data_IF_293846102776
#
_entry.id   IF_293846102776
#
_cell.length_a   1.000
_cell.length_b   1.000
_cell.length_c   1.000
_cell.angle_alpha   90.00
_cell.angle_beta   90.00
_cell.angle_gamma   90.00
#
_symmetry.space_group_name_H-M   'P 1'
#
loop_
_entity.id
_entity.type
_entity.pdbx_description
1 polymer ?
#
# COMPACT_ATOMS: atom_id res chain seq x y z
N UNK A 1 6.79 3.08 23.03
CA UNK A 1 7.61 4.28 21.43
C UNK A 1 8.49 5.04 22.29
N UNK A 2 8.90 5.85 23.58
CA UNK A 2 10.19 6.49 22.87
C UNK A 2 11.31 5.61 23.11
N UNK A 3 11.69 4.70 23.71
CA UNK A 3 12.73 3.69 23.62
C UNK A 3 13.29 3.51 22.95
N UNK A 4 11.57 2.98 21.42
CA UNK A 4 12.33 2.29 20.50
C UNK A 4 12.36 4.07 19.49
N UNK A 5 11.89 4.86 19.69
CA UNK A 5 12.07 6.51 19.10
C UNK A 5 13.89 6.43 18.85
N UNK A 6 14.28 6.22 20.60
CA UNK A 6 15.97 6.77 20.95
C UNK A 6 16.79 5.74 20.27
N UNK A 7 16.05 4.41 20.00
CA UNK A 7 16.90 3.68 19.50
C UNK A 7 17.40 4.05 17.94
N UNK A 8 16.54 5.13 17.38
CA UNK A 8 16.97 5.04 16.32
C UNK A 8 17.85 6.65 15.72
N UNK A 9 16.99 7.60 16.84
CA UNK A 9 17.48 9.18 16.94
C UNK A 9 18.40 9.02 18.81
N UNK A 10 19.58 9.10 18.43
CA UNK A 10 20.07 8.48 20.31
C UNK A 10 20.50 10.04 20.56
N UNK A 11 19.37 10.97 21.47
CA UNK A 11 19.45 12.36 21.53
C UNK A 11 18.82 12.25 23.15
N UNK A 12 19.91 13.01 24.32
CA UNK A 12 19.64 13.13 25.64
C UNK A 12 18.42 13.80 25.77
N UNK A 13 18.56 15.20 25.13
CA UNK A 13 17.76 15.99 24.52
C UNK A 13 16.51 15.93 24.65
N UNK A 14 16.12 14.88 23.28
CA UNK A 14 14.42 14.54 22.63
C UNK A 14 14.44 13.60 24.08
N UNK A 15 15.51 12.49 24.40
CA UNK A 15 14.79 11.26 25.74
C UNK A 15 14.32 12.21 26.69
N UNK A 16 14.96 13.57 27.14
CA UNK A 16 14.00 14.63 28.07
C UNK A 16 12.49 14.78 27.92
N UNK A 17 12.88 15.21 26.82
CA UNK A 17 11.55 15.78 25.98
C UNK A 17 10.55 14.95 26.07
N UNK A 18 10.36 14.03 25.19
CA UNK A 18 9.85 12.84 25.00
C UNK A 18 9.59 12.24 26.27
N UNK A 19 10.41 11.99 27.21
CA UNK A 19 9.80 11.23 28.51
C UNK A 19 9.07 12.24 29.73
N UNK A 20 8.66 13.28 29.23
CA UNK A 20 7.68 14.09 30.12
C UNK A 20 6.48 14.83 29.91
N UNK A 21 6.04 13.99 28.51
CA UNK A 21 5.07 14.21 27.45
C UNK A 21 3.92 13.14 28.12
N UNK A 22 2.62 13.76 28.50
CA UNK A 22 1.36 13.27 28.60
C UNK A 22 1.22 12.60 27.35
N UNK A 23 0.33 11.26 27.41
CA UNK A 23 0.26 10.17 26.25
C UNK A 23 -0.26 10.54 24.96
N UNK A 24 -1.10 11.42 25.18
CA UNK A 24 -1.37 12.42 23.94
C UNK A 24 -0.55 13.42 23.24
N UNK A 25 0.07 13.85 24.26
CA UNK A 25 1.14 14.62 23.12
C UNK A 25 2.28 14.52 22.88
N UNK A 26 2.46 13.05 23.39
CA UNK A 26 3.74 12.17 22.98
C UNK A 26 3.61 11.78 21.42
N UNK A 27 1.84 11.58 21.08
CA UNK A 27 1.46 10.56 20.16
C UNK A 27 1.66 12.13 18.87
N UNK A 28 0.96 13.59 19.24
CA UNK A 28 1.33 14.56 18.83
C UNK A 28 2.47 15.00 18.14
N UNK A 29 3.72 14.77 18.96
CA UNK A 29 4.99 15.36 18.60
C UNK A 29 5.55 14.45 17.85
N UNK A 30 5.29 12.47 18.44
CA UNK A 30 5.77 11.68 17.10
C UNK A 30 5.01 11.96 15.51
N UNK A 31 4.11 12.52 15.49
CA UNK A 31 3.49 12.70 13.97
C UNK A 31 4.00 14.46 13.29
N UNK A 32 3.90 15.24 14.37
CA UNK A 32 4.28 16.72 13.85
C UNK A 32 5.54 16.61 14.28
N UNK A 33 6.46 16.24 14.59
CA UNK A 33 7.96 16.35 14.70
C UNK A 33 7.94 17.58 15.80
N UNK A 34 9.18 17.36 16.50
CA UNK A 34 10.06 18.18 17.28
C UNK A 34 11.06 19.11 16.94
N UNK A 35 10.96 20.32 16.75
CA UNK A 35 12.16 21.47 16.65
C UNK A 35 13.08 21.40 17.20
N UNK A 36 14.49 21.12 16.98
CA UNK A 36 15.47 21.83 17.62
C UNK A 36 16.07 23.48 17.90
N UNK A 37 16.12 23.75 18.97
CA UNK A 37 16.53 25.13 19.38
C UNK A 37 17.60 25.58 18.31
N UNK A 38 17.39 26.19 17.61
CA UNK A 38 17.94 26.90 16.55
C UNK A 38 19.55 27.55 17.55
N UNK A 39 20.62 27.19 17.31
CA UNK A 39 22.06 27.95 17.24
C UNK A 39 21.76 29.24 16.37
N UNK A 40 23.21 30.27 16.72
CA UNK A 40 22.91 31.37 16.03
C UNK A 40 23.40 31.97 14.55
N UNK A 41 24.01 30.44 13.93
CA UNK A 41 23.88 30.37 12.48
C UNK A 41 22.72 29.78 11.74
N UNK A 42 21.93 28.81 12.46
CA UNK A 42 20.64 28.19 12.28
C UNK A 42 19.66 29.20 12.03
N UNK A 43 20.06 30.18 13.30
CA UNK A 43 18.80 31.73 13.22
C UNK A 43 19.25 32.33 12.36
N UNK A 44 20.45 33.04 12.11
CA UNK A 44 20.75 33.89 10.90
C UNK A 44 20.25 33.15 9.62
N UNK A 45 20.59 31.99 9.10
CA UNK A 45 20.05 31.52 7.84
C UNK A 45 18.44 31.40 7.97
N UNK A 46 18.00 31.60 9.19
CA UNK A 46 16.28 30.62 8.89
C UNK A 46 16.22 29.21 8.65
N UNK A 47 17.04 28.95 9.29
CA UNK A 47 16.93 27.35 8.96
C UNK A 47 16.67 26.58 10.53
N UNK A 48 15.47 25.74 10.30
CA UNK A 48 15.18 25.28 11.22
C UNK A 48 15.31 23.92 11.20
N UNK A 49 16.30 23.48 12.09
CA UNK A 49 16.51 21.62 11.96
C UNK A 49 15.56 20.92 13.01
N UNK A 50 15.63 19.72 12.82
CA UNK A 50 14.27 19.01 13.42
C UNK A 50 15.28 17.84 14.55
N UNK A 51 14.89 18.11 15.66
CA UNK A 51 15.41 16.60 16.84
C UNK A 51 14.62 15.77 16.84
N UNK A 52 13.38 15.84 16.04
CA UNK A 52 12.53 14.61 15.52
C UNK A 52 11.83 14.96 14.57
N UNK A 53 12.07 14.88 13.50
CA UNK A 53 11.28 14.68 11.88
C UNK A 53 9.78 14.44 11.85
N UNK A 54 8.93 15.84 11.42
CA UNK A 54 7.81 15.36 11.31
C UNK A 54 7.07 13.93 10.16
N UNK A 55 5.83 13.77 10.15
CA UNK A 55 5.51 12.65 9.17
C UNK A 55 5.33 13.15 8.23
N UNK A 56 6.01 12.48 6.61
CA UNK A 56 5.48 13.08 5.94
C UNK A 56 4.08 13.32 5.62
N UNK A 57 3.77 11.85 5.62
CA UNK A 57 2.76 10.63 5.04
C UNK A 57 1.98 9.63 5.54
N UNK A 58 2.27 9.98 6.95
CA UNK A 58 1.18 9.03 7.71
C UNK A 58 -0.12 8.87 6.94
N UNK A 59 -1.12 9.54 6.43
CA UNK A 59 -2.42 8.90 6.07
C UNK A 59 -2.16 7.88 5.07
N UNK A 60 -0.87 7.18 4.10
CA UNK A 60 -0.87 6.34 3.57
C UNK A 60 -0.29 5.24 4.12
N UNK A 61 -1.47 4.73 4.63
CA UNK A 61 -1.52 3.82 5.68
C UNK A 61 -1.58 2.42 5.22
N UNK A 62 -1.28 2.35 3.88
CA UNK A 62 -1.43 0.68 2.92
C UNK A 62 0.20 0.51 2.97
N UNK A 63 1.03 0.96 3.03
CA UNK A 63 2.51 1.22 2.87
C UNK A 63 3.00 0.22 3.92
N UNK A 64 2.68 0.67 5.10
CA UNK A 64 3.29 0.73 6.64
C UNK A 64 2.84 -0.88 7.22
N UNK A 65 1.70 -1.18 6.87
CA UNK A 65 1.00 -2.34 7.34
C UNK A 65 0.15 -3.28 6.45
N UNK A 66 0.48 -4.53 6.73
CA UNK A 66 -0.21 -5.81 5.37
C UNK A 66 -0.74 -6.84 6.56
N UNK A 67 -2.24 -7.03 6.33
CA UNK A 67 -3.15 -8.17 6.42
C UNK A 67 -3.16 -9.31 6.12
N UNK A 68 -2.41 -10.23 6.18
CA UNK A 68 -2.71 -11.50 5.75
C UNK A 68 -3.45 -12.80 6.10
N UNK A 69 -4.72 -13.23 5.86
CA UNK A 69 -5.31 -13.68 7.17
C UNK A 69 -5.35 -13.28 8.43
N UNK A 70 -4.94 -14.06 9.58
CA UNK A 70 -5.19 -13.19 10.86
C UNK A 70 -3.85 -12.97 11.42
N UNK A 71 -2.72 -12.29 10.57
CA UNK A 71 -1.46 -11.86 10.93
C UNK A 71 -1.52 -10.98 10.02
N UNK A 72 -0.38 -9.95 11.10
CA UNK A 72 0.38 -8.89 10.09
C UNK A 72 1.48 -8.66 10.09
N UNK A 73 1.57 -7.98 8.80
CA UNK A 73 3.20 -7.63 8.70
C UNK A 73 3.14 -6.04 8.53
N UNK A 74 4.06 -5.75 9.62
CA UNK A 74 4.74 -4.45 10.04
C UNK A 74 5.75 -3.83 8.93
N UNK A 75 5.47 -3.23 8.19
CA UNK A 75 6.76 -2.84 6.75
C UNK A 75 8.08 -2.26 7.32
N UNK A 76 8.77 -2.33 6.22
CA UNK A 76 10.04 -1.72 6.80
C UNK A 76 10.55 -0.83 5.45
N UNK A 77 10.06 0.50 6.04
CA UNK A 77 10.31 2.00 4.88
C UNK A 77 11.28 2.01 4.38
N UNK A 78 11.70 2.12 2.67
CA UNK A 78 12.51 2.31 2.20
C UNK A 78 13.24 3.31 2.19
N UNK A 79 12.53 4.60 2.89
CA UNK A 79 12.89 5.94 3.07
C UNK A 79 12.92 6.36 4.06
N UNK A 80 14.03 6.32 4.81
CA UNK A 80 14.56 6.77 6.20
C UNK A 80 13.10 7.54 7.26
N UNK A 81 12.73 8.82 6.10
CA UNK A 81 11.94 10.21 6.67
C UNK A 81 10.43 8.82 6.88
N UNK A 82 10.18 7.91 6.54
CA UNK A 82 8.94 6.70 7.24
C UNK A 82 8.89 6.33 8.50
N UNK A 83 10.08 5.93 9.27
CA UNK A 83 10.29 5.40 10.15
C UNK A 83 9.56 5.32 11.01
N UNK A 84 9.33 6.90 11.23
CA UNK A 84 8.13 6.68 13.08
C UNK A 84 6.80 6.04 12.60
N UNK A 85 6.46 6.36 11.17
CA UNK A 85 5.26 5.42 11.01
C UNK A 85 5.66 3.91 11.45
N UNK A 86 5.93 2.99 10.94
CA UNK A 86 6.52 1.64 11.90
C UNK A 86 6.25 1.74 13.00
N UNK A 87 6.79 2.63 13.82
CA UNK A 87 7.20 2.43 14.87
C UNK A 87 5.46 2.51 15.41
N UNK A 88 4.54 3.25 15.21
CA UNK A 88 3.41 3.54 15.99
C UNK A 88 2.30 2.67 15.00
N UNK A 89 2.47 2.31 14.03
CA UNK A 89 1.74 0.80 13.57
C UNK A 89 2.21 -0.76 14.23
N UNK A 90 3.29 -0.53 14.63
CA UNK A 90 3.66 -1.66 15.48
C UNK A 90 2.75 -1.59 16.72
N UNK A 91 3.04 0.21 17.42
CA UNK A 91 2.43 -0.04 18.71
C UNK A 91 1.11 -0.31 18.76
N UNK A 92 0.28 -0.11 17.72
CA UNK A 92 -1.17 -0.05 17.46
C UNK A 92 -1.17 -1.58 17.49
N UNK A 93 -0.65 -2.45 16.43
CA UNK A 93 -1.08 -3.96 16.95
C UNK A 93 -0.40 -4.76 18.15
N UNK A 94 0.74 -4.35 18.67
CA UNK A 94 1.31 -4.85 19.84
C UNK A 94 0.08 -4.60 21.03
N UNK A 95 -0.70 -3.48 21.09
CA UNK A 95 -0.86 -2.79 22.24
C UNK A 95 -2.11 -2.73 22.51
N UNK A 96 -3.41 -2.39 21.10
CA UNK A 96 -4.78 -2.05 21.02
C UNK A 96 -5.35 -3.40 21.50
N UNK A 97 -6.39 -3.06 22.15
CA UNK A 97 -7.26 -4.65 23.05
C UNK A 97 -7.86 -4.96 21.29
N UNK A 98 -8.03 -4.29 20.81
CA UNK A 98 -9.13 -4.61 19.05
C UNK A 98 -8.16 -5.46 18.52
N UNK A 99 -6.89 -5.68 18.55
CA UNK A 99 -5.77 -6.22 17.74
C UNK A 99 -5.07 -7.46 18.52
N UNK A 100 -5.43 -7.67 20.28
CA UNK A 100 -4.64 -8.43 21.12
C UNK A 100 -4.93 -10.25 20.28
N UNK A 101 -5.87 -10.66 19.41
CA UNK A 101 -5.50 -11.62 18.82
C UNK A 101 -4.81 -11.63 17.32
N UNK A 102 -4.60 -10.64 17.26
CA UNK A 102 -3.67 -10.43 15.75
C UNK A 102 -2.14 -11.32 15.75
N UNK A 103 -2.24 -12.27 14.98
CA UNK A 103 -0.47 -12.42 15.02
C UNK A 103 0.23 -11.28 14.26
N UNK A 104 1.17 -10.66 15.07
CA UNK A 104 2.53 -10.37 14.14
C UNK A 104 3.61 -11.19 13.81
N UNK A 105 3.30 -11.22 12.00
CA UNK A 105 3.74 -12.43 11.65
C UNK A 105 5.83 -11.84 11.53
N UNK A 106 5.96 -10.48 10.90
CA UNK A 106 6.80 -9.85 11.19
C UNK A 106 6.66 -8.19 11.48
N UNK A 107 8.04 -7.88 12.07
CA UNK A 107 7.73 -6.28 12.38
C UNK A 107 9.38 -5.65 11.96
N UNK A 108 9.16 -5.30 10.95
CA UNK A 108 10.11 -4.10 10.50
C UNK A 108 10.32 -3.17 11.23
N UNK A 109 10.06 -2.67 11.71
CA UNK A 109 10.51 -1.68 13.17
C UNK A 109 11.43 -2.16 14.07
N UNK A 110 11.23 -3.55 14.35
CA UNK A 110 12.21 -4.38 15.64
C UNK A 110 13.36 -4.68 15.08
N UNK A 111 13.80 -5.03 13.43
CA UNK A 111 14.94 -5.29 12.80
C UNK A 111 15.44 -4.10 11.59
N UNK A 112 14.96 -3.16 12.08
CA UNK A 112 15.89 -1.65 10.61
C UNK A 112 17.18 -2.45 9.99
N UNK A 113 16.75 -3.45 9.19
CA UNK A 113 17.83 -3.94 8.41
C UNK A 113 17.83 -3.26 6.95
N UNK A 114 18.90 -2.38 6.81
CA UNK A 114 18.28 -1.14 5.79
C UNK A 114 18.58 -1.79 4.09
N UNK A 115 18.56 -2.92 4.21
CA UNK A 115 18.57 -4.02 3.03
C UNK A 115 17.04 -4.71 2.82
N UNK A 116 16.95 -4.62 4.07
CA UNK A 116 15.31 -5.57 4.11
C UNK A 116 14.45 -4.38 3.86
N UNK A 117 13.76 -3.87 3.02
CA UNK A 117 12.69 -3.16 2.83
C UNK A 117 11.47 -3.66 1.79
N UNK A 118 9.92 -3.22 3.02
CA UNK A 118 9.04 -3.83 2.38
C UNK A 118 8.14 -3.07 2.81
N UNK A 119 6.88 -2.73 1.72
CA UNK A 119 6.17 -1.73 1.93
C UNK A 119 4.53 -2.17 1.15
N UNK A 120 3.60 -1.81 1.81
CA UNK A 120 2.07 -2.85 1.40
C UNK A 120 1.46 -2.15 0.09
N UNK A 121 1.96 -1.41 -0.20
CA UNK A 121 1.32 -1.04 -2.19
C UNK A 121 1.82 -2.02 -2.47
N UNK A 122 2.87 -3.06 -2.39
CA UNK A 122 3.30 -3.59 -3.30
C UNK A 122 2.70 -5.43 -2.75
N UNK A 123 1.65 -5.33 -1.92
CA UNK A 123 1.62 -6.48 -1.17
C UNK A 123 0.01 -7.02 -1.55
N UNK A 124 -0.83 -7.77 -2.22
CA UNK A 124 -1.67 -8.08 -2.95
C UNK A 124 -2.49 -9.42 -2.45
N UNK A 125 -3.37 -9.35 -0.86
CA UNK A 125 -3.98 -10.74 -0.90
C UNK A 125 -4.74 -10.99 -2.23
N UNK A 126 -5.00 -12.29 -3.04
CA UNK A 126 -6.44 -11.70 -3.89
C UNK A 126 -7.15 -12.95 -3.36
N UNK A 127 -6.42 -14.36 -2.44
CA UNK A 127 -7.22 -15.46 -1.94
C UNK A 127 -6.67 -15.75 -1.28
N UNK A 128 -7.64 -16.33 -0.14
CA UNK A 128 -6.53 -17.10 1.28
C UNK A 128 -5.37 -17.86 0.90
N UNK A 129 -5.09 -18.39 -0.32
CA UNK A 129 -3.76 -19.38 -0.72
C UNK A 129 -3.00 -18.43 -1.71
N UNK A 130 -3.22 -17.13 -1.90
CA UNK A 130 -2.41 -16.80 -3.34
C UNK A 130 -2.19 -15.33 -2.91
N UNK A 131 -1.06 -14.75 -2.89
CA UNK A 131 -0.68 -13.24 -2.57
C UNK A 131 0.28 -13.30 -4.03
N UNK A 132 -0.08 -12.10 -4.58
CA UNK A 132 0.79 -11.67 -5.78
C UNK A 132 1.51 -9.95 -4.83
N UNK A 133 2.57 -10.10 -5.08
CA UNK A 133 3.90 -9.13 -4.75
C UNK A 133 4.51 -8.33 -5.90
N UNK A 134 4.89 -7.17 -5.39
CA UNK A 134 5.79 -6.52 -6.42
C UNK A 134 7.14 -6.63 -5.72
N UNK A 135 8.02 -6.72 -7.01
CA UNK A 135 9.46 -6.06 -6.88
C UNK A 135 9.86 -4.52 -7.21
N UNK A 136 9.51 -3.65 -6.37
CA UNK A 136 9.86 -2.53 -7.19
C UNK A 136 10.79 -2.10 -5.93
N UNK A 137 11.11 -0.34 -6.39
CA UNK A 137 12.14 0.39 -5.76
C UNK A 137 11.83 0.40 -3.94
N UNK A 138 10.38 0.03 -3.20
CA UNK A 138 10.66 -0.13 -2.21
C UNK A 138 10.36 -1.62 -1.64
N UNK A 139 10.28 -2.61 -2.02
CA UNK A 139 10.79 -3.81 -1.58
C UNK A 139 11.67 -4.47 -2.27
N UNK A 140 12.39 -4.76 -1.39
CA UNK A 140 13.79 -5.68 -1.68
C UNK A 140 13.83 -7.13 -1.81
N UNK A 141 14.67 -7.46 -2.81
CA UNK A 141 14.71 -9.09 -2.89
C UNK A 141 14.22 -10.15 -1.99
N UNK A 142 15.40 -9.56 -1.22
CA UNK A 142 15.86 -10.30 0.45
C UNK A 142 14.26 -10.30 1.22
N UNK A 143 13.79 -9.08 1.16
CA UNK A 143 12.10 -9.16 2.13
C UNK A 143 11.42 -9.83 1.29
N UNK A 144 11.14 -10.05 0.30
CA UNK A 144 10.15 -10.69 -0.79
C UNK A 144 10.87 -12.01 -0.42
N UNK A 145 11.62 -12.54 -0.41
CA UNK A 145 11.98 -13.96 0.49
C UNK A 145 12.13 -14.21 1.29
N UNK A 146 12.20 -13.39 2.34
CA UNK A 146 11.77 -13.55 3.96
C UNK A 146 10.17 -13.44 3.75
N UNK A 147 9.69 -13.04 3.30
CA UNK A 147 7.88 -12.79 3.21
C UNK A 147 7.41 -14.13 2.54
N UNK A 148 7.91 -14.32 1.28
CA UNK A 148 7.24 -16.07 1.50
C UNK A 148 7.59 -17.16 2.13
N UNK A 149 8.91 -17.01 2.64
CA UNK A 149 8.79 -17.81 3.76
C UNK A 149 7.81 -18.28 4.83
N UNK A 150 7.61 -16.98 5.38
CA UNK A 150 7.14 -16.29 6.57
C UNK A 150 5.40 -16.90 6.02
N UNK A 151 4.86 -16.50 5.17
CA UNK A 151 3.55 -16.72 4.49
C UNK A 151 3.54 -18.40 4.34
N UNK A 152 4.30 -18.59 3.60
CA UNK A 152 4.16 -20.50 3.30
C UNK A 152 4.07 -21.41 4.86
N UNK A 153 4.78 -20.87 5.74
CA UNK A 153 4.75 -21.67 7.13
C UNK A 153 4.08 -21.28 8.02
N UNK A 154 3.49 -20.23 7.94
CA UNK A 154 2.41 -19.59 8.97
C UNK A 154 0.72 -18.81 8.61
N UNK A 155 0.84 -19.14 7.07
CA UNK A 155 -0.48 -18.16 6.89
C UNK A 155 -1.14 -19.68 5.76
N UNK A 156 -0.72 -20.08 5.47
CA UNK A 156 -1.21 -20.99 4.48
C UNK A 156 -1.17 -21.02 3.25
N UNK A 157 -0.52 -19.86 2.88
CA UNK A 157 -0.83 -19.28 1.27
C UNK A 157 0.22 -20.51 0.23
N UNK A 158 -0.02 -20.93 -0.56
CA UNK A 158 0.16 -21.34 -1.65
C UNK A 158 1.27 -21.07 -2.75
N UNK A 159 0.84 -19.82 -3.30
CA UNK A 159 1.43 -19.78 -4.57
C UNK A 159 1.86 -17.75 -4.47
N UNK A 160 2.71 -17.40 -4.61
CA UNK A 160 3.05 -16.01 -4.85
C UNK A 160 3.34 -15.69 -6.24
N UNK A 161 2.77 -15.07 -6.62
CA UNK A 161 3.37 -14.18 -7.88
C UNK A 161 3.87 -13.29 -7.58
N UNK A 162 5.06 -12.98 -8.47
CA UNK A 162 6.31 -11.29 -8.40
C UNK A 162 6.33 -11.14 -9.67
N UNK A 163 5.60 -9.35 -9.19
CA UNK A 163 5.63 -9.03 -10.60
C UNK A 163 6.86 -7.98 -10.43
N UNK A 164 7.66 -8.00 -11.49
CA UNK A 164 9.53 -7.31 -11.21
C UNK A 164 8.79 -5.55 -11.87
N UNK A 165 8.63 -4.53 -10.96
CA UNK A 165 8.30 -3.45 -11.33
C UNK A 165 9.69 -2.65 -11.85
N UNK A 166 9.43 -1.45 -13.01
CA UNK A 166 10.26 -0.50 -13.47
C UNK A 166 10.35 0.22 -12.21
N UNK A 167 11.88 1.02 -12.14
CA UNK A 167 12.51 1.72 -11.05
C UNK A 167 12.07 3.25 -11.66
N UNK A 168 10.53 3.15 -11.36
CA UNK A 168 9.93 4.81 -12.09
C UNK A 168 9.40 5.11 -10.68
N UNK A 169 8.95 6.92 -11.27
CA UNK A 169 8.13 7.40 -10.14
C UNK A 169 6.40 7.06 -10.06
N UNK A 170 5.98 6.82 -11.50
CA UNK A 170 5.16 5.94 -11.66
C UNK A 170 4.50 4.90 -10.65
N UNK A 171 5.14 4.20 -10.78
CA UNK A 171 5.34 2.52 -10.63
C UNK A 171 5.93 2.18 -9.14
N UNK A 172 5.98 3.03 -8.33
CA UNK A 172 6.51 2.71 -7.00
C UNK A 172 5.98 1.70 -6.54
N UNK A 173 4.98 1.24 -6.38
CA UNK A 173 4.14 0.25 -5.54
C UNK A 173 3.52 -0.27 -6.63
N UNK A 174 3.04 -1.62 -6.74
CA UNK A 174 2.36 -2.78 -7.61
C UNK A 174 1.13 -2.59 -7.78
N UNK A 175 0.43 -1.69 -6.83
CA UNK A 175 -0.40 -0.92 -6.45
C UNK A 175 -1.08 0.35 -7.37
N UNK A 176 -0.06 0.86 -7.98
CA UNK A 176 -0.13 2.21 -8.90
C UNK A 176 0.08 1.93 -10.43
N UNK A 177 0.04 0.71 -10.40
CA UNK A 177 -0.36 -0.47 -12.02
C UNK A 177 -1.60 -1.26 -12.07
N UNK A 178 -1.90 -2.00 -10.93
CA UNK A 178 -2.75 -3.26 -10.53
C UNK A 178 -3.22 -3.00 -9.27
N UNK A 179 -4.61 -3.78 -9.20
CA UNK A 179 -5.54 -3.60 -8.70
C UNK A 179 -6.78 -4.30 -9.16
N UNK A 180 -7.40 -5.81 -8.14
CA UNK A 180 -8.19 -6.69 -8.16
C UNK A 180 -9.29 -5.58 -7.87
N UNK A 181 -10.77 -5.42 -8.66
CA UNK A 181 -11.89 -4.80 -8.65
C UNK A 181 -13.14 -5.59 -8.59
N UNK A 182 -12.47 -6.76 -8.63
CA UNK A 182 -14.15 -7.92 -8.44
C UNK A 182 -13.64 -9.27 -8.37
N UNK A 183 -14.39 -10.23 -8.13
CA UNK A 183 -13.82 -11.66 -8.61
C UNK A 183 -12.86 -12.06 -9.80
N UNK A 184 -13.33 -11.20 -10.57
CA UNK A 184 -13.37 -11.92 -12.20
C UNK A 184 -12.16 -10.96 -12.67
N UNK A 185 -12.19 -9.52 -12.30
CA UNK A 185 -11.85 -8.43 -13.08
C UNK A 185 -10.30 -7.87 -11.96
N UNK A 186 -9.89 -6.98 -12.85
CA UNK A 186 -8.45 -6.38 -12.53
C UNK A 186 -8.31 -5.04 -12.99
N UNK A 187 -7.81 -4.34 -12.40
CA UNK A 187 -7.38 -2.77 -13.45
C UNK A 187 -5.84 -2.61 -13.09
N UNK A 188 -6.03 -2.68 -14.70
CA UNK A 188 -4.27 -2.44 -15.17
C UNK A 188 -3.73 -1.31 -15.85
N UNK A 189 -2.64 -0.87 -15.70
CA UNK A 189 -1.91 0.01 -16.32
C UNK A 189 -1.57 -0.71 -17.60
N UNK A 190 -2.28 -0.81 -19.07
CA UNK A 190 -2.00 -1.73 -20.07
C UNK A 190 -0.35 -1.67 -20.48
N UNK A 191 -0.15 -0.46 -20.18
CA UNK A 191 2.02 -1.20 -21.37
C UNK A 191 2.60 -1.72 -19.89
N UNK A 192 2.58 -2.18 -19.24
CA UNK A 192 3.28 -3.28 -18.27
C UNK A 192 2.44 -4.35 -18.11
N UNK A 193 1.14 -4.88 -18.72
CA UNK A 193 0.97 -5.92 -18.44
C UNK A 193 0.64 -6.25 -19.92
N UNK A 194 0.41 -5.81 -21.07
CA UNK A 194 0.05 -6.04 -22.27
C UNK A 194 0.95 -5.30 -23.22
N UNK A 195 1.59 -6.27 -24.48
CA UNK A 195 2.30 -5.83 -25.62
C UNK A 195 3.96 -5.93 -25.35
N UNK A 196 4.83 -5.59 -25.99
CA UNK A 196 6.32 -6.59 -26.47
C UNK A 196 7.03 -5.25 -24.91
N UNK A 197 6.72 -4.45 -23.51
CA UNK A 197 7.06 -4.00 -23.02
C UNK A 197 6.71 -4.66 -21.92
N UNK A 198 5.78 -5.51 -21.46
CA UNK A 198 5.31 -6.22 -20.34
C UNK A 198 6.26 -6.36 -19.28
N UNK A 199 6.07 -6.44 -17.46
CA UNK A 199 7.10 -6.84 -16.84
C UNK A 199 7.27 -8.28 -16.78
N UNK A 200 8.40 -8.48 -16.19
CA UNK A 200 9.08 -9.92 -15.77
C UNK A 200 7.93 -10.36 -14.78
N UNK A 201 7.54 -11.21 -14.79
CA UNK A 201 6.26 -12.17 -13.44
C UNK A 201 6.86 -13.35 -13.01
N UNK A 202 6.97 -13.76 -12.00
CA UNK A 202 7.80 -15.21 -11.40
C UNK A 202 6.80 -15.92 -10.67
N UNK A 203 6.62 -16.67 -10.39
CA UNK A 203 6.04 -17.86 -9.71
C UNK A 203 6.84 -18.52 -8.87
N UNK A 204 6.41 -18.27 -7.64
CA UNK A 204 6.86 -19.38 -6.45
C UNK A 204 5.69 -19.99 -5.56
N UNK A 205 5.86 -21.29 -5.77
CA UNK A 205 5.15 -22.05 -5.18
C UNK A 205 5.66 -22.62 -3.93
N UNK A 206 5.12 -22.74 -3.02
CA UNK A 206 5.26 -23.63 -1.15
C UNK A 206 5.93 -24.79 -1.65
N UNK A 207 6.89 -25.89 -1.24
CA UNK A 207 7.37 -26.83 -1.70
C UNK A 207 8.12 -26.95 -2.56
N UNK A 208 8.09 -26.44 -3.72
CA UNK A 208 8.86 -25.98 -5.04
C UNK A 208 10.34 -25.59 -4.50
N UNK A 209 11.29 -25.72 -5.20
CA UNK A 209 12.68 -25.44 -5.00
C UNK A 209 12.54 -23.99 -6.08
N UNK A 210 12.98 -22.84 -6.01
CA UNK A 210 13.37 -21.79 -6.91
C UNK A 210 11.90 -21.16 -7.31
N UNK A 211 12.09 -20.12 -8.63
CA UNK A 211 10.90 -19.58 -8.81
C UNK A 211 10.74 -20.23 -10.37
N UNK A 212 9.64 -20.12 -10.76
CA UNK A 212 9.25 -20.18 -12.34
C UNK A 212 9.09 -18.69 -13.14
N UNK A 213 9.55 -17.78 -14.35
CA UNK A 213 9.22 -17.10 -14.76
C UNK A 213 8.04 -17.59 -15.51
N UNK A 214 7.26 -16.75 -15.86
CA UNK A 214 5.91 -16.60 -16.64
C UNK A 214 5.72 -15.63 -17.46
N UNK A 215 5.13 -16.05 -18.86
CA UNK A 215 4.64 -15.58 -19.98
C UNK A 215 4.32 -13.81 -19.85
N UNK A 216 3.12 -13.97 -18.65
CA UNK A 216 2.90 -12.50 -18.21
C UNK A 216 2.24 -12.67 -16.69
N UNK A 217 1.17 -12.03 -16.40
CA UNK A 217 0.80 -11.66 -14.97
C UNK A 217 -0.66 -12.52 -15.11
N UNK A 218 -1.24 -12.58 -16.52
CA UNK A 218 -2.58 -13.26 -16.64
C UNK A 218 -2.27 -14.75 -17.03
N UNK A 219 -1.14 -15.45 -17.32
CA UNK A 219 -0.92 -16.68 -17.54
C UNK A 219 -0.41 -16.88 -16.09
N UNK A 220 0.54 -16.31 -15.10
CA UNK A 220 0.58 -16.69 -13.82
C UNK A 220 -0.33 -17.08 -12.81
N UNK A 221 -1.27 -16.07 -13.17
CA UNK A 221 -3.07 -15.95 -12.48
C UNK A 221 -3.88 -17.29 -13.06
N UNK A 222 -3.88 -17.42 -14.24
CA UNK A 222 -4.30 -18.98 -14.78
C UNK A 222 -3.70 -19.87 -14.03
N UNK A 223 -2.28 -19.91 -14.46
CA UNK A 223 -1.70 -21.51 -13.84
C UNK A 223 -1.88 -21.45 -12.36
N UNK A 224 -2.47 -20.58 -11.38
CA UNK A 224 -2.94 -21.05 -10.30
C UNK A 224 -4.42 -21.42 -10.04
N UNK A 225 -5.07 -20.98 -10.96
CA UNK A 225 -6.52 -21.20 -10.81
C UNK A 225 -6.88 -20.03 -11.07
N UNK A 226 -6.81 -19.01 -10.75
CA UNK A 226 -7.49 -17.64 -10.49
C UNK A 226 -6.97 -16.29 -11.92
N UNK A 227 -7.88 -16.87 -12.88
CA UNK A 227 -8.25 -15.98 -14.05
C UNK A 227 -9.07 -14.43 -13.98
N UNK A 228 -7.94 -13.64 -13.86
CA UNK A 228 -8.31 -12.11 -13.78
C UNK A 228 -8.75 -11.50 -15.66
N UNK A 229 -9.92 -11.08 -15.67
CA UNK A 229 -10.02 -10.12 -17.02
C UNK A 229 -9.92 -8.51 -16.85
N UNK A 230 -8.73 -7.90 -17.44
CA UNK A 230 -7.99 -6.92 -17.46
C UNK A 230 -9.22 -5.31 -17.40
N UNK A 231 -9.57 -4.60 -17.26
CA UNK A 231 -10.08 -3.70 -17.10
C UNK A 231 -8.87 -2.41 -17.19
N UNK A 232 -8.78 -1.55 -18.49
CA UNK A 232 -7.74 -0.64 -18.80
C UNK A 232 -7.89 0.91 -18.35
N UNK A 233 -6.78 1.01 -17.62
CA UNK A 233 -6.63 2.15 -16.81
C UNK A 233 -6.17 3.13 -17.91
N UNK A 234 -7.39 4.15 -18.07
CA UNK A 234 -6.96 5.25 -19.48
C UNK A 234 -7.61 4.34 -20.80
N UNK A 235 -8.56 3.52 -20.61
CA UNK A 235 -8.75 3.07 -22.13
C UNK A 235 -7.79 2.82 -23.46
N UNK A 236 -8.44 2.80 -24.23
CA UNK A 236 -7.77 2.43 -25.12
C UNK A 236 -6.56 3.98 -25.93
N UNK A 237 -6.53 4.91 -25.01
CA UNK A 237 -5.51 5.81 -25.74
C UNK A 237 -4.23 6.41 -25.11
N UNK A 238 -2.86 5.54 -25.40
CA UNK A 238 -1.69 5.72 -24.47
C UNK A 238 -1.93 7.13 -24.00
N UNK A 239 -2.10 8.13 -24.27
CA UNK A 239 -2.11 9.69 -23.55
C UNK A 239 -2.97 9.75 -22.22
N UNK A 240 -4.10 9.03 -22.15
CA UNK A 240 -5.00 9.28 -21.76
C UNK A 240 -4.52 7.89 -20.30
N UNK A 241 -3.79 6.96 -20.86
CA UNK A 241 -3.14 5.88 -19.99
C UNK A 241 -2.03 6.36 -18.73
N UNK A 242 -1.30 7.15 -19.64
CA UNK A 242 -0.26 7.54 -19.23
C UNK A 242 -0.25 8.80 -18.39
N UNK A 243 -1.73 10.00 -18.57
CA UNK A 243 -2.39 10.82 -17.63
C UNK A 243 -2.72 10.38 -15.97
N UNK A 244 -3.58 9.37 -17.01
CA UNK A 244 -4.32 8.69 -15.60
C UNK A 244 -4.00 7.40 -14.68
N UNK A 245 -2.85 7.07 -15.23
CA UNK A 245 -1.83 5.96 -14.20
C UNK A 245 -1.34 7.10 -13.35
N UNK A 246 -0.76 8.79 -13.82
CA UNK A 246 0.12 9.25 -12.84
C UNK A 246 -0.98 9.94 -11.62
N UNK A 247 -2.06 9.74 -12.33
CA UNK A 247 -3.25 10.20 -11.16
C UNK A 247 -4.08 9.28 -10.28
N UNK A 248 -3.03 8.31 -10.40
CA UNK A 248 -3.27 7.00 -9.60
C UNK A 248 -4.71 5.84 -10.18
N UNK A 249 -5.01 6.17 -11.13
CA UNK A 249 -6.10 5.65 -12.30
C UNK A 249 -6.03 4.30 -11.99
N UNK A 250 -4.97 3.29 -11.41
CA UNK A 250 -4.86 1.97 -11.03
C UNK A 250 -5.02 1.97 -9.40
N UNK A 251 -5.23 2.71 -8.66
CA UNK A 251 -5.26 2.74 -7.09
C UNK A 251 -6.26 3.02 -6.67
N UNK A 252 -7.33 2.14 -7.05
CA UNK A 252 -8.81 1.84 -6.30
C UNK A 252 -8.53 1.37 -4.69
N UNK A 253 -9.80 1.53 -3.84
CA UNK A 253 -9.92 0.28 -2.96
C UNK A 253 -11.30 -0.27 -3.18
N UNK A 254 -11.47 -1.69 -3.05
CA UNK A 254 -12.39 -2.73 -3.23
C UNK A 254 -12.84 -2.21 -1.68
N UNK A 255 -13.86 -2.27 -1.85
CA UNK A 255 -14.88 -1.78 -0.02
C UNK A 255 -14.93 -3.43 -0.31
N UNK A 256 -16.09 -3.63 -1.19
CA UNK A 256 -16.59 -5.23 -1.51
C UNK A 256 -16.41 -5.69 -2.79
N UNK A 257 -16.18 -6.90 -3.26
CA UNK A 257 -16.83 -7.42 -5.00
C UNK A 257 -17.93 -6.16 -5.16
N UNK A 258 -16.95 -5.83 -6.21
CA UNK A 258 -18.05 -4.97 -6.97
C UNK A 258 -18.04 -3.26 -6.64
N UNK A 259 -17.46 -2.91 -5.48
CA UNK A 259 -17.50 -1.75 -4.86
C UNK A 259 -16.36 -1.25 -4.47
N UNK A 260 -16.16 0.24 -5.42
CA UNK A 260 -14.92 0.81 -5.32
C UNK A 260 -14.95 1.53 -4.87
N UNK A 261 -14.11 2.62 -4.51
CA UNK A 261 -13.51 3.80 -4.31
C UNK A 261 -12.24 4.40 -5.24
N UNK A 262 -12.90 5.57 -5.71
CA UNK A 262 -11.75 5.97 -6.83
C UNK A 262 -11.78 7.63 -7.24
N UNK A 263 -10.63 7.90 -7.81
CA UNK A 263 -10.87 9.75 -7.98
C UNK A 263 -12.08 9.80 -9.24
N UNK A 264 -12.80 10.58 -9.13
CA UNK A 264 -13.22 11.42 -9.85
C UNK A 264 -12.53 12.05 -11.29
N UNK A 265 -11.90 12.37 -11.29
CA UNK A 265 -10.47 13.05 -12.25
C UNK A 265 -10.26 11.94 -13.23
N UNK A 266 -10.35 10.78 -12.80
CA UNK A 266 -10.07 9.85 -14.05
C UNK A 266 -10.98 9.13 -14.71
N UNK A 267 -11.08 10.14 -15.90
CA UNK A 267 -12.70 9.84 -16.34
C UNK A 267 -12.58 8.56 -17.41
N UNK A 268 -11.56 8.36 -17.90
CA UNK A 268 -11.27 7.60 -19.16
C UNK A 268 -11.28 6.18 -18.44
N UNK A 269 -10.11 5.85 -17.10
CA UNK A 269 -10.77 5.03 -16.70
C UNK A 269 -12.13 4.39 -15.71
N UNK A 270 -13.04 5.55 -15.26
CA UNK A 270 -14.39 5.46 -15.08
C UNK A 270 -15.18 4.92 -16.31
N UNK A 271 -15.09 5.40 -17.32
CA UNK A 271 -15.73 5.01 -18.96
C UNK A 271 -15.48 3.96 -19.36
N UNK A 272 -14.26 2.94 -18.59
CA UNK A 272 -14.23 1.31 -18.72
C UNK A 272 -14.53 0.91 -18.24
N UNK A 273 -14.62 1.22 -16.79
CA UNK A 273 -15.21 0.29 -15.39
C UNK A 273 -16.58 0.42 -15.79
N UNK A 274 -17.21 1.69 -16.54
CA UNK A 274 -18.52 1.72 -16.45
C UNK A 274 -19.17 0.70 -18.15
N UNK A 275 -18.40 0.54 -19.17
CA UNK A 275 -18.47 -0.80 -20.10
C UNK A 275 -18.23 -1.95 -19.15
N UNK A 276 -17.22 -2.17 -18.54
CA UNK A 276 -17.94 -3.42 -17.24
C UNK A 276 -18.51 -3.37 -16.32
N UNK A 277 -20.00 -2.32 -16.56
CA UNK A 277 -21.05 -3.02 -15.95
C UNK A 277 -20.77 -2.31 -14.32
N UNK A 278 -20.49 -1.73 -14.16
CA UNK A 278 -20.18 -0.07 -13.10
C UNK A 278 -21.23 1.26 -13.00
N UNK A 279 -21.50 1.11 -12.24
CA UNK A 279 -22.34 3.01 -12.10
C UNK A 279 -21.22 3.98 -11.09
N UNK A 280 -21.13 4.74 -11.69
CA UNK A 280 -20.66 5.98 -11.34
C UNK A 280 -21.58 6.86 -10.45
N UNK A 281 -20.92 6.82 -8.79
CA UNK A 281 -21.89 7.49 -7.77
C UNK A 281 -20.87 8.21 -6.81
N UNK A 282 -21.40 9.39 -7.08
CA UNK A 282 -20.60 11.03 -6.27
C UNK A 282 -20.48 10.58 -4.99
N UNK A 283 -19.43 9.99 -4.00
CA UNK A 283 -19.80 10.08 -2.51
C UNK A 283 -20.33 11.61 -1.67
N UNK A 284 -20.64 12.63 -2.46
CA UNK A 284 -21.35 12.91 -1.50
C UNK A 284 -23.00 13.20 -1.39
N UNK A 285 -22.84 12.82 -2.50
CA UNK A 285 -24.54 12.07 -2.52
C UNK A 285 -25.17 11.05 -2.13
N UNK A 286 -24.19 10.14 -2.06
CA UNK A 286 -24.08 8.76 -1.10
C UNK A 286 -24.42 8.99 0.59
N UNK A 287 -23.37 10.05 0.47
CA UNK A 287 -23.28 10.69 2.37
C UNK A 287 -24.73 11.17 2.40
N UNK A 288 -25.50 12.10 1.76
CA UNK A 288 -26.72 13.01 1.47
C UNK A 288 -27.91 12.32 2.06
N UNK A 289 -27.56 10.57 0.82
CA UNK A 289 -28.61 9.46 0.86
C UNK A 289 -29.40 10.23 -0.61
N UNK A 290 -29.31 11.02 -1.36
CA UNK A 290 -29.56 10.73 -2.31
C UNK A 290 -29.43 9.49 -3.97
N UNK A 291 -28.16 8.69 -3.29
CA UNK A 291 -27.85 7.59 -4.08
C UNK A 291 -27.56 6.64 -3.08
N UNK A 292 -27.81 5.24 -3.70
CA UNK A 292 -27.50 4.14 -2.71
C UNK A 292 -27.16 2.99 -3.45
N UNK A 293 -26.28 2.70 -2.81
CA UNK A 293 -25.43 1.49 -3.95
C UNK A 293 -26.24 -0.14 -3.21
N UNK A 294 -26.99 -0.94 -4.16
CA UNK A 294 -27.75 -2.17 -3.77
C UNK A 294 -26.70 -3.05 -3.48
N UNK A 295 -27.05 -4.24 -2.64
CA UNK A 295 -26.43 -5.47 -2.43
C UNK A 295 -26.32 -5.78 -3.98
N UNK A 296 -25.22 -6.40 -4.67
CA UNK A 296 -25.22 -6.87 -5.45
C UNK A 296 -24.55 -6.01 -6.85
N UNK A 297 -24.75 -4.93 -6.68
CA UNK A 297 -24.89 -3.81 -7.54
C UNK A 297 -23.41 -3.44 -7.71
N UNK A 298 -22.85 -3.48 -8.75
CA UNK A 298 -21.03 -3.16 -9.53
C UNK A 298 -21.61 -1.34 -8.97
N UNK A 299 -20.81 -0.45 -8.32
CA UNK A 299 -20.90 0.84 -8.57
C UNK A 299 -19.27 1.54 -7.96
N UNK A 300 -19.02 2.68 -8.57
CA UNK A 300 -17.96 3.19 -8.17
C UNK A 300 -18.21 4.17 -6.97
N UNK A 301 -17.84 4.66 -6.02
CA UNK A 301 -18.09 5.69 -5.04
C UNK A 301 -16.59 6.94 -5.38
N UNK A 302 -17.04 8.11 -6.47
CA UNK A 302 -16.04 8.93 -6.67
C UNK A 302 -15.77 9.94 -5.54
N UNK A 303 -14.44 10.17 -5.50
CA UNK A 303 -14.43 11.17 -4.22
C UNK A 303 -13.18 12.28 -5.33
N UNK A 304 -13.07 13.56 -4.70
CA UNK A 304 -12.29 14.64 -5.16
C UNK A 304 -10.98 14.72 -4.77
N UNK A 305 -10.00 14.46 -5.32
CA UNK A 305 -8.88 13.84 -4.61
C UNK A 305 -7.94 14.93 -5.66
N UNK A 306 -8.30 16.53 -5.96
CA UNK A 306 -7.66 16.79 -6.08
C UNK A 306 -6.04 17.40 -5.79
N UNK A 307 -5.99 17.57 -4.50
CA UNK A 307 -4.84 17.64 -3.81
C UNK A 307 -4.21 16.48 -3.25
N UNK A 308 -5.02 15.47 -2.82
CA UNK A 308 -4.18 14.01 -2.18
C UNK A 308 -3.35 13.03 -3.51
N UNK A 309 -3.76 13.25 -4.87
CA UNK A 309 -2.99 12.85 -5.88
C UNK A 309 -1.69 13.53 -5.96
N UNK A 310 -1.08 14.43 -5.07
CA UNK A 310 0.00 15.32 -5.29
C UNK A 310 0.82 14.32 -4.15
N UNK A 311 0.00 13.93 -3.50
CA UNK A 311 1.30 12.69 -1.98
C UNK A 311 1.86 11.59 -2.88
N UNK A 312 1.44 11.16 -4.11
CA UNK A 312 1.59 10.01 -5.04
C UNK A 312 0.98 9.19 -4.46
N UNK A 313 -0.22 9.01 -4.42
CA UNK A 313 -1.22 7.76 -4.07
C UNK A 313 -2.53 8.23 -4.37
N UNK A 314 -3.42 7.20 -4.46
CA UNK A 314 -5.04 7.25 -4.10
C UNK A 314 -5.67 6.60 -3.09
N UNK A 315 -6.93 6.33 -3.62
CA UNK A 315 -7.75 5.31 -2.26
C UNK A 315 -7.45 4.77 -1.68
N UNK A 316 -6.50 3.56 -2.38
CA UNK A 316 -6.07 2.37 -2.03
C UNK A 316 -4.84 2.55 -1.23
N UNK A 317 -3.96 3.24 -0.92
CA UNK A 317 -3.03 3.75 -0.33
C UNK A 317 -3.25 4.14 1.04
N UNK A 318 -4.27 4.79 0.83
CA UNK A 318 -4.96 5.53 2.05
C UNK A 318 -5.54 4.82 3.33
N UNK A 319 -5.84 3.53 3.00
CA UNK A 319 -6.60 2.62 3.57
C UNK A 319 -5.59 1.28 4.54
N UNK A 320 -6.00 0.64 5.30
CA UNK A 320 -5.35 -0.60 5.72
C UNK A 320 -6.24 -1.29 6.14
N UNK A 321 -6.41 -2.45 4.89
CA UNK A 321 -7.39 -3.42 5.58
C UNK A 321 -7.52 -4.46 6.91
N UNK A 322 -8.07 -4.18 7.42
CA UNK A 322 -7.77 -5.03 9.42
C UNK A 322 -8.48 -6.59 8.77
N UNK A 323 -9.06 -6.51 7.78
CA UNK A 323 -10.11 -8.17 7.66
C UNK A 323 -10.45 -8.07 6.44
N UNK A 324 -10.53 -9.02 5.85
CA UNK A 324 -11.28 -9.78 4.19
C UNK A 324 -11.95 -10.92 5.08
N UNK A 325 -13.03 -10.79 3.91
CA UNK A 325 -14.06 -11.86 3.99
C UNK A 325 -13.53 -12.76 3.29
N UNK A 326 -14.05 -13.93 2.78
CA UNK A 326 -13.45 -14.89 1.76
C UNK A 326 -14.27 -14.54 0.58
N UNK A 327 -13.86 -14.41 -0.71
CA UNK A 327 -14.72 -13.83 -2.01
C UNK A 327 -15.47 -14.74 -2.17
#
# INVERSE_FOLDING_TARGET
LVARTLDVIPSDALAQRLGRLPVGDLVDVLIAGELEEAGPIAAALNEAGYMLPPLPNLFFTRDVGMVIGDHVVIGSMRYGARWTEELLISALFHHHPAFASAGVLYDGSDERRLTYTLEGGDVHPLRPDLVVVGFSERSSPAALDLLCALLFERCGIRDVIVVVLPKEPTAIHLDMIFTQVDRELCLVYPPHFIGPERLAVLLRRRGVAGVREQPNLFAALAAVDFPLEPVFCGGARRSDQEREQWSSGCNFVSVRPGVLVGYERNEATLAELARAGYRVVAAPKLLKGEQAVAEGERAIITVKGAELVRGGGGPRCMTLPLRRDDP
#
